data_IF_704776299738
#
_entry.id   IF_704776299738
#
_cell.length_a   1.000
_cell.length_b   1.000
_cell.length_c   1.000
_cell.angle_alpha   90.00
_cell.angle_beta   90.00
_cell.angle_gamma   90.00
#
_symmetry.space_group_name_H-M   'P 1'
#
loop_
_entity.id
_entity.type
_entity.pdbx_description
1 polymer ?
#
# COMPACT_ATOMS: atom_id res chain seq x y z
N UNK A 1 -24.10 6.62 5.79
CA UNK A 1 -23.71 5.79 6.54
C UNK A 1 -22.64 6.20 7.30
N UNK A 2 -22.43 5.52 8.69
CA UNK A 2 -21.69 6.20 9.67
C UNK A 2 -20.01 5.47 9.29
N UNK A 3 -18.85 6.16 9.19
CA UNK A 3 -17.53 5.66 8.52
C UNK A 3 -16.43 6.18 9.70
N UNK A 4 -15.79 5.24 10.23
CA UNK A 4 -14.46 5.71 10.69
C UNK A 4 -13.65 5.09 10.05
N UNK A 5 -12.65 6.08 10.00
CA UNK A 5 -10.73 5.75 8.93
C UNK A 5 -9.83 6.05 10.19
N UNK A 6 -8.92 4.56 9.97
CA UNK A 6 -8.25 4.58 11.54
C UNK A 6 -6.55 4.57 10.94
N UNK A 7 -6.22 6.03 11.35
CA UNK A 7 -4.89 6.63 10.87
C UNK A 7 -5.49 7.55 10.03
N UNK A 8 -4.36 8.64 10.83
CA UNK A 8 -4.78 10.23 10.18
C UNK A 8 -3.67 10.25 9.51
N UNK A 9 -2.66 9.51 9.14
CA UNK A 9 -1.59 10.00 8.00
C UNK A 9 -2.39 9.97 6.39
N UNK A 10 -1.60 10.83 5.24
CA UNK A 10 -1.50 11.13 4.18
C UNK A 10 -2.90 10.50 3.69
N UNK A 11 -2.71 9.66 3.34
CA UNK A 11 -3.90 8.30 2.54
C UNK A 11 -5.22 8.70 3.57
N UNK A 12 -4.89 8.24 4.74
CA UNK A 12 -6.53 8.31 5.91
C UNK A 12 -7.04 9.43 5.61
N UNK A 13 -6.31 10.77 5.95
CA UNK A 13 -6.79 12.44 5.96
C UNK A 13 -7.41 11.99 4.18
N UNK A 14 -7.06 11.93 3.64
CA UNK A 14 -7.08 12.01 2.06
C UNK A 14 -8.74 11.31 1.59
N UNK A 15 -8.66 10.01 2.02
CA UNK A 15 -9.74 9.30 2.24
C UNK A 15 -10.90 10.38 2.85
N UNK A 16 -10.66 10.44 3.86
CA UNK A 16 -11.50 11.43 4.80
C UNK A 16 -12.36 12.05 4.45
N UNK A 17 -11.63 13.18 3.71
CA UNK A 17 -12.45 13.86 2.63
C UNK A 17 -12.98 13.17 1.70
N UNK A 18 -12.65 12.22 0.82
CA UNK A 18 -13.28 11.42 -0.17
C UNK A 18 -15.06 11.02 0.25
N UNK A 19 -14.80 10.47 1.87
CA UNK A 19 -16.41 9.79 2.61
C UNK A 19 -16.87 10.89 3.14
N UNK A 20 -16.55 12.28 2.98
CA UNK A 20 -17.77 13.38 3.64
C UNK A 20 -17.86 13.98 1.99
N UNK A 21 -16.87 13.96 1.37
CA UNK A 21 -17.80 14.88 -0.04
C UNK A 21 -18.49 13.74 -0.65
N UNK A 22 -18.66 12.50 -0.59
CA UNK A 22 -20.05 11.57 -0.68
C UNK A 22 -20.99 11.84 0.36
N UNK A 23 -21.10 12.81 1.37
CA UNK A 23 -22.56 12.88 1.88
C UNK A 23 -22.58 11.67 3.57
N UNK A 24 -21.33 10.91 3.72
CA UNK A 24 -21.27 10.09 5.00
C UNK A 24 -20.53 11.12 6.41
N UNK A 25 -20.74 10.59 7.50
CA UNK A 25 -20.95 10.81 8.60
C UNK A 25 -19.58 10.27 8.82
N UNK A 26 -18.44 11.22 9.16
CA UNK A 26 -17.07 10.79 9.39
C UNK A 26 -16.21 10.51 11.09
N UNK A 27 -15.83 9.65 11.35
CA UNK A 27 -14.72 9.57 12.72
C UNK A 27 -13.61 9.27 11.79
N UNK A 28 -12.65 10.43 11.74
CA UNK A 28 -10.61 9.94 11.70
C UNK A 28 -9.97 9.85 12.91
N UNK A 29 -9.29 8.59 13.23
CA UNK A 29 -9.05 8.41 14.47
C UNK A 29 -7.51 8.53 14.48
N UNK A 30 -7.11 9.42 15.21
CA UNK A 30 -5.65 10.27 15.42
C UNK A 30 -5.08 9.55 16.39
N UNK A 31 -3.75 9.19 16.70
CA UNK A 31 -3.35 8.97 17.84
C UNK A 31 -2.70 10.06 18.41
N UNK A 32 -2.38 11.17 17.78
CA UNK A 32 -1.76 12.19 18.00
C UNK A 32 -2.98 13.64 18.57
N UNK A 33 -3.25 13.64 19.88
CA UNK A 33 -4.19 14.88 20.47
C UNK A 33 -3.78 16.29 19.83
N UNK A 34 -2.31 16.07 19.05
CA UNK A 34 -2.31 17.63 18.24
C UNK A 34 -2.35 17.47 17.16
N UNK A 35 -2.93 16.03 16.42
CA UNK A 35 -2.88 16.26 15.12
C UNK A 35 -4.73 15.84 15.04
N UNK A 36 -5.34 15.77 16.26
CA UNK A 36 -7.10 15.72 16.38
C UNK A 36 -7.06 17.40 16.87
N UNK A 37 -6.94 17.87 17.23
CA UNK A 37 -6.79 19.33 17.50
C UNK A 37 -6.90 20.01 16.33
N UNK A 38 -5.69 20.24 15.65
CA UNK A 38 -5.45 20.69 14.21
C UNK A 38 -6.17 20.40 13.89
N UNK A 39 -6.71 19.10 13.18
CA UNK A 39 -7.91 18.70 12.33
C UNK A 39 -9.37 19.66 12.41
N UNK A 40 -9.72 19.63 14.12
CA UNK A 40 -10.98 19.70 14.35
C UNK A 40 -11.06 21.53 14.18
N UNK A 41 -10.09 21.85 14.86
CA UNK A 41 -9.89 23.76 15.06
C UNK A 41 -9.50 24.23 13.74
N UNK A 42 -8.61 23.87 12.94
CA UNK A 42 -8.00 24.60 11.46
C UNK A 42 -8.40 24.04 10.03
N UNK A 43 -8.98 22.68 10.42
CA UNK A 43 -9.45 21.99 9.34
C UNK A 43 -8.17 21.89 8.27
N UNK A 44 -6.94 21.03 9.31
CA UNK A 44 -5.46 21.52 8.64
C UNK A 44 -4.99 19.74 9.13
N UNK A 45 -4.10 19.27 8.30
CA UNK A 45 -2.92 18.29 8.70
C UNK A 45 -1.77 18.43 7.99
N UNK A 46 -1.53 19.60 8.34
CA UNK A 46 0.13 20.04 8.28
C UNK A 46 1.24 19.00 7.77
N UNK A 47 1.47 18.00 8.85
CA UNK A 47 1.91 16.88 8.86
C UNK A 47 2.45 16.37 8.11
N UNK A 48 1.36 15.94 7.20
CA UNK A 48 0.87 14.57 6.15
C UNK A 48 0.48 15.32 4.49
N UNK A 49 -0.18 16.66 4.48
CA UNK A 49 -0.62 17.01 3.55
C UNK A 49 -0.62 18.88 3.84
N UNK A 50 0.39 19.21 3.24
CA UNK A 50 1.27 20.70 4.07
C UNK A 50 0.22 22.07 3.55
N UNK A 51 -0.46 21.57 2.83
CA UNK A 51 -1.37 22.72 1.64
C UNK A 51 -2.50 22.42 1.66
N UNK A 52 -3.40 21.29 2.28
CA UNK A 52 -4.49 20.75 2.05
C UNK A 52 -5.27 21.81 3.36
N UNK A 53 -6.88 22.36 2.87
CA UNK A 53 -7.89 22.44 3.85
C UNK A 53 -8.90 21.74 3.55
N UNK A 54 -9.49 20.96 4.87
CA UNK A 54 -9.96 19.69 4.91
C UNK A 54 -11.68 20.48 5.15
N UNK A 55 -12.91 19.88 4.42
CA UNK A 55 -13.90 20.00 4.96
C UNK A 55 -14.51 19.99 5.95
N UNK A 56 -15.09 20.73 6.80
CA UNK A 56 -15.72 21.00 8.37
C UNK A 56 -15.93 19.54 9.11
N UNK A 57 -16.74 18.82 8.03
CA UNK A 57 -17.22 17.45 8.13
C UNK A 57 -16.30 16.32 8.42
N UNK A 58 -14.83 16.36 8.48
CA UNK A 58 -13.63 15.72 8.90
C UNK A 58 -13.98 15.80 10.29
N UNK A 59 -14.39 15.18 11.06
CA UNK A 59 -14.06 15.29 12.59
C UNK A 59 -13.01 14.09 13.15
N UNK A 60 -12.46 14.60 13.56
CA UNK A 60 -11.42 13.65 14.26
C UNK A 60 -11.49 13.64 15.67
N UNK A 61 -10.94 12.08 16.42
CA UNK A 61 -10.82 11.49 17.63
C UNK A 61 -9.60 11.13 17.70
N UNK A 62 -9.25 11.04 19.39
CA UNK A 62 -8.01 9.92 19.71
C UNK A 62 -8.61 8.84 20.42
N UNK A 63 -10.11 8.67 20.72
CA UNK A 63 -10.09 7.55 21.56
C UNK A 63 -10.66 6.59 20.28
N UNK A 64 -9.83 5.33 20.06
CA UNK A 64 -10.05 4.32 19.21
C UNK A 64 -11.53 3.65 19.56
N UNK A 65 -12.07 3.56 20.90
CA UNK A 65 -12.99 3.34 20.89
C UNK A 65 -14.13 4.03 20.29
N UNK A 66 -14.41 5.08 20.83
CA UNK A 66 -15.47 6.37 20.22
C UNK A 66 -15.46 6.10 18.36
N UNK A 67 -14.14 5.27 17.80
CA UNK A 67 -14.10 5.26 16.43
C UNK A 67 -14.81 4.25 16.11
N UNK A 68 -14.48 3.33 16.77
CA UNK A 68 -14.90 1.31 16.61
C UNK A 68 -16.70 1.57 16.69
N UNK A 69 -17.19 2.20 17.10
CA UNK A 69 -18.47 2.25 18.17
C UNK A 69 -19.47 2.96 17.48
N UNK A 70 -18.81 4.25 16.92
CA UNK A 70 -19.50 4.79 15.62
C UNK A 70 -19.50 4.42 14.30
N UNK A 71 -18.34 3.65 14.02
CA UNK A 71 -18.72 3.21 12.45
C UNK A 71 -19.81 2.07 12.11
N UNK A 72 -20.32 1.80 10.87
CA UNK A 72 -21.05 0.80 10.19
C UNK A 72 -19.74 0.09 9.70
N UNK A 73 -18.87 1.22 8.65
CA UNK A 73 -17.71 0.43 8.00
C UNK A 73 -16.55 1.21 8.80
N UNK A 74 -15.58 0.55 8.85
CA UNK A 74 -13.89 0.82 9.41
C UNK A 74 -12.63 0.66 8.44
N UNK A 75 -12.27 1.91 8.05
CA UNK A 75 -11.11 1.76 7.26
C UNK A 75 -10.02 2.01 8.00
N UNK A 76 -9.15 1.00 7.78
CA UNK A 76 -7.43 1.06 8.20
C UNK A 76 -6.76 1.22 7.40
N UNK A 77 -6.32 2.34 7.94
CA UNK A 77 -5.45 3.57 7.26
C UNK A 77 -4.07 3.77 8.01
N UNK A 78 -3.58 2.26 8.33
CA UNK A 78 -2.10 2.43 9.18
C UNK A 78 -0.97 1.71 8.80
N UNK A 79 0.70 1.92 8.74
CA UNK A 79 1.47 1.09 8.10
C UNK A 79 1.46 -0.33 8.89
N UNK A 80 1.93 -1.31 7.59
CA UNK A 80 2.11 -3.04 7.72
C UNK A 80 2.29 -2.57 8.88
N UNK A 81 3.58 -2.30 9.71
CA UNK A 81 4.03 -2.48 11.01
C UNK A 81 3.26 -2.69 12.19
N UNK A 82 2.22 -1.74 12.17
CA UNK A 82 1.37 -1.38 13.59
C UNK A 82 -0.11 -2.25 13.28
N UNK A 83 -0.37 -3.09 11.82
CA UNK A 83 -1.47 -3.67 11.04
C UNK A 83 -2.33 -4.80 12.73
N UNK A 84 -1.47 -5.66 13.16
CA UNK A 84 -1.91 -6.75 14.30
C UNK A 84 -2.48 -5.93 15.35
N UNK A 85 -1.48 -4.91 15.71
CA UNK A 85 -1.98 -4.40 17.31
C UNK A 85 -3.25 -3.14 16.75
N UNK A 86 -3.65 -2.85 16.11
CA UNK A 86 -4.93 -1.72 15.65
C UNK A 86 -5.87 -3.07 15.19
N UNK A 87 -5.28 -4.19 14.67
CA UNK A 87 -6.75 -5.15 14.64
C UNK A 87 -6.89 -5.52 16.13
N UNK A 88 -6.20 -5.88 16.73
CA UNK A 88 -6.85 -6.66 18.27
C UNK A 88 -7.15 -5.35 19.11
N UNK A 89 -6.93 -4.27 18.78
CA UNK A 89 -7.01 -3.10 19.41
C UNK A 89 -8.91 -2.93 19.00
N UNK A 90 -9.22 -2.85 17.65
CA UNK A 90 -10.73 -3.16 17.11
C UNK A 90 -11.42 -3.63 17.56
N UNK A 91 -10.66 -5.17 17.77
CA UNK A 91 -11.70 -6.45 18.23
C UNK A 91 -12.11 -6.27 19.88
N UNK A 92 -11.42 -5.46 20.60
CA UNK A 92 -11.55 -5.46 21.74
C UNK A 92 -13.10 -4.27 22.50
N UNK A 93 -13.01 -3.35 20.96
CA UNK A 93 -14.50 -2.87 21.23
C UNK A 93 -15.87 -2.92 19.78
N UNK A 94 -15.29 -3.51 19.17
CA UNK A 94 -16.79 -4.42 18.25
C UNK A 94 -17.52 -5.10 18.93
N UNK A 95 -18.77 -4.20 19.18
CA UNK A 95 -19.74 -5.39 19.85
C UNK A 95 -20.69 -5.99 18.73
N UNK A 96 -20.86 -5.74 17.76
CA UNK A 96 -21.47 -5.81 16.68
C UNK A 96 -20.37 -6.33 15.40
N UNK A 97 -20.86 -7.25 14.01
CA UNK A 97 -20.18 -7.36 13.33
C UNK A 97 -19.99 -5.58 12.23
N UNK A 98 -18.95 -5.70 11.40
CA UNK A 98 -18.75 -4.59 10.73
C UNK A 98 -18.14 -4.98 9.16
N UNK A 99 -18.20 -4.18 8.72
CA UNK A 99 -17.15 -4.15 7.48
C UNK A 99 -16.21 -4.07 7.67
N UNK A 100 -14.70 -3.92 7.26
CA UNK A 100 -13.53 -3.66 7.47
C UNK A 100 -12.93 -3.25 6.13
N UNK A 101 -12.27 -2.32 5.35
CA UNK A 101 -11.83 -2.16 4.41
C UNK A 101 -10.17 -1.59 5.16
N UNK A 102 -9.12 -2.53 4.18
CA UNK A 102 -7.95 -2.19 4.63
C UNK A 102 -7.39 -1.32 3.61
N UNK A 103 -6.44 -0.28 3.81
CA UNK A 103 -5.68 0.79 2.29
C UNK A 103 -3.89 0.16 2.90
N UNK A 104 -3.34 -0.67 3.78
CA UNK A 104 -2.26 -0.99 3.77
C UNK A 104 -1.48 -1.37 2.33
N UNK A 105 -0.43 -1.07 2.26
CA UNK A 105 0.29 -2.00 1.32
C UNK A 105 1.97 -2.44 1.53
N UNK A 106 1.81 -3.57 1.72
CA UNK A 106 2.78 -4.56 2.15
C UNK A 106 2.38 -6.17 3.19
N UNK A 107 3.33 -6.35 3.62
CA UNK A 107 3.15 -7.78 3.84
C UNK A 107 3.73 -7.51 5.70
N UNK A 108 3.26 -8.43 6.43
CA UNK A 108 3.77 -8.48 7.68
C UNK A 108 4.85 -8.99 7.66
N UNK A 109 6.35 -8.67 8.75
CA UNK A 109 7.73 -9.51 8.67
C UNK A 109 7.82 -10.37 9.53
N UNK A 110 6.56 -10.93 9.96
CA UNK A 110 7.31 -11.72 11.60
C UNK A 110 6.32 -13.06 10.98
N UNK A 111 5.36 -13.12 9.93
CA UNK A 111 4.32 -14.31 10.01
C UNK A 111 4.12 -14.38 7.96
N UNK A 112 5.13 -13.46 7.26
CA UNK A 112 4.98 -12.87 5.50
C UNK A 112 3.15 -13.48 5.27
N UNK A 113 2.37 -12.93 6.31
CA UNK A 113 0.64 -12.59 6.06
C UNK A 113 0.54 -11.22 5.05
N UNK A 114 -0.36 -11.40 4.29
CA UNK A 114 -1.28 -10.26 3.82
C UNK A 114 -2.38 -9.45 5.12
N UNK A 115 -2.36 -8.45 4.85
CA UNK A 115 -3.14 -7.54 5.53
C UNK A 115 -4.73 -8.21 5.82
N UNK A 116 -5.17 -8.54 5.00
CA UNK A 116 -6.05 -9.17 5.55
C UNK A 116 -6.30 -10.15 6.32
N UNK A 117 -5.35 -11.19 6.04
CA UNK A 117 -4.99 -12.64 6.67
C UNK A 117 -4.83 -11.93 8.45
N UNK A 118 -4.04 -10.85 8.09
CA UNK A 118 -3.51 -10.37 9.85
C UNK A 118 -4.80 -9.84 10.74
N UNK A 119 -6.13 -9.28 9.71
CA UNK A 119 -7.45 -8.99 10.18
C UNK A 119 -8.07 -9.69 10.64
N UNK A 120 -8.01 -11.14 9.73
CA UNK A 120 -8.74 -12.15 10.06
C UNK A 120 -8.22 -13.43 11.20
N UNK A 121 -6.69 -12.99 11.66
CA UNK A 121 -6.28 -13.78 12.81
C UNK A 121 -6.83 -12.44 14.21
N UNK A 122 -6.84 -12.12 14.08
CA UNK A 122 -6.95 -10.58 15.03
C UNK A 122 -8.32 -10.63 15.57
N UNK A 123 -9.48 -10.44 14.60
CA UNK A 123 -10.84 -9.98 15.03
C UNK A 123 -11.80 -11.07 14.77
N UNK A 124 -12.34 -11.47 15.99
CA UNK A 124 -13.41 -12.71 16.13
C UNK A 124 -14.35 -12.82 14.77
N UNK A 125 -14.29 -13.64 14.32
CA UNK A 125 -15.63 -14.25 12.75
C UNK A 125 -16.66 -13.58 13.05
N UNK A 126 -17.10 -14.23 14.49
CA UNK A 126 -18.56 -13.53 14.17
C UNK A 126 -18.48 -11.93 14.42
N UNK A 127 -17.30 -11.01 14.64
CA UNK A 127 -17.17 -9.70 14.62
C UNK A 127 -17.61 -9.18 13.47
N UNK A 128 -16.92 -9.81 12.42
CA UNK A 128 -16.15 -9.81 10.88
C UNK A 128 -18.08 -10.01 10.09
N UNK A 129 -18.63 -8.62 9.37
CA UNK A 129 -19.00 -9.10 8.27
C UNK A 129 -18.60 -9.43 6.53
N UNK A 130 -17.27 -9.01 6.81
CA UNK A 130 -16.62 -9.06 5.46
C UNK A 130 -15.11 -8.26 5.30
N UNK A 131 -13.78 -8.11 4.90
CA UNK A 131 -12.65 -7.72 4.66
C UNK A 131 -12.42 -7.31 3.46
N UNK A 132 -11.61 -6.17 3.29
CA UNK A 132 -11.66 -5.59 1.81
C UNK A 132 -10.70 -4.86 1.93
N UNK A 133 -9.90 -5.00 0.59
CA UNK A 133 -8.76 -3.93 0.28
C UNK A 133 -8.86 -3.03 -0.96
N UNK A 134 -8.81 -1.76 -0.58
CA UNK A 134 -8.72 -0.88 -1.30
C UNK A 134 -7.20 -0.25 -1.78
N UNK A 135 -6.61 -0.28 -3.34
CA UNK A 135 -5.42 -0.15 -3.59
C UNK A 135 -5.97 0.03 -5.50
N UNK A 136 -4.86 0.65 -5.95
CA UNK A 136 -3.99 1.26 -7.20
C UNK A 136 -3.77 2.52 -7.26
N UNK A 137 -3.32 3.16 -8.12
CA UNK A 137 -2.96 4.55 -8.35
C UNK A 137 -3.20 5.37 -7.64
N UNK A 138 -3.15 5.93 -6.59
CA UNK A 138 -3.44 6.58 -5.41
C UNK A 138 -2.58 7.49 -4.94
N UNK A 139 -1.99 8.87 -5.24
CA UNK A 139 -1.16 9.79 -3.94
C UNK A 139 -1.57 10.75 -3.39
N UNK A 140 -1.99 10.03 -1.74
CA UNK A 140 -2.58 11.19 -1.24
C UNK A 140 -2.95 12.52 -1.25
N UNK A 141 -1.38 13.04 -2.12
CA UNK A 141 -1.64 14.99 -2.42
C UNK A 141 -2.47 14.75 -3.87
N UNK A 142 -2.83 14.00 -4.32
CA UNK A 142 -3.56 14.25 -5.89
C UNK A 142 -5.19 13.53 -5.20
N UNK A 143 -5.22 13.14 -4.43
CA UNK A 143 -6.80 12.39 -4.29
C UNK A 143 -6.87 14.03 -3.22
N UNK A 144 -6.44 14.73 -2.45
CA UNK A 144 -6.97 15.57 -2.11
C UNK A 144 -7.14 17.02 -2.32
N UNK A 145 -6.56 16.63 -3.89
CA UNK A 145 -6.51 18.21 -4.42
C UNK A 145 -8.06 17.41 -5.27
N UNK A 146 -8.59 16.64 -5.29
CA UNK A 146 -9.55 16.35 -5.83
C UNK A 146 -9.20 15.98 -7.49
N UNK A 147 -8.42 15.45 -7.67
CA UNK A 147 -7.60 14.74 -9.21
C UNK A 147 -7.95 13.75 -9.34
N UNK A 148 -8.56 13.40 -10.45
CA UNK A 148 -9.12 12.24 -10.77
C UNK A 148 -8.21 10.99 -10.59
N UNK A 149 -8.64 10.44 -9.73
CA UNK A 149 -8.23 8.99 -9.10
C UNK A 149 -9.08 7.61 -9.17
N UNK A 150 -8.54 6.76 -9.50
CA UNK A 150 -9.05 5.37 -10.09
C UNK A 150 -8.80 4.34 -9.16
N UNK A 151 -9.14 4.02 -8.56
CA UNK A 151 -8.39 2.53 -7.64
C UNK A 151 -9.29 0.89 -7.78
N UNK A 152 -8.95 -0.18 -7.15
CA UNK A 152 -9.93 -1.40 -6.91
C UNK A 152 -9.96 -1.30 -5.89
N UNK A 153 -11.20 -1.57 -5.17
CA UNK A 153 -11.65 -2.38 -3.97
C UNK A 153 -12.00 -4.11 -4.83
N UNK A 154 -11.52 -4.98 -3.38
CA UNK A 154 -11.22 -6.33 -3.64
C UNK A 154 -11.82 -6.76 -2.47
N UNK A 155 -12.67 -7.32 -2.53
CA UNK A 155 -13.35 -8.19 -1.58
C UNK A 155 -14.01 -9.55 -2.26
N UNK A 156 -14.05 -10.69 -1.47
CA UNK A 156 -14.93 -12.01 -1.81
C UNK A 156 -16.43 -12.27 -1.62
N UNK A 157 -16.43 -10.66 -0.33
CA UNK A 157 -18.04 -9.95 -0.22
C UNK A 157 -18.32 -9.20 -1.16
N UNK A 158 -19.66 -9.71 -1.60
CA UNK A 158 -20.25 -8.44 -3.16
C UNK A 158 -20.56 -8.06 -2.19
N UNK A 159 -21.57 -7.30 -1.05
CA UNK A 159 -21.96 -6.42 -0.69
C UNK A 159 -20.68 -5.46 0.76
N UNK A 160 -19.52 -5.83 0.50
CA UNK A 160 -18.66 -4.81 0.80
C UNK A 160 -18.37 -3.97 -0.45
N UNK A 161 -18.32 -4.61 -1.66
CA UNK A 161 -17.66 -4.58 -2.25
C UNK A 161 -18.65 -3.05 -3.40
N UNK A 162 -19.85 -3.51 -3.11
CA UNK A 162 -20.98 -2.33 -3.12
C UNK A 162 -21.02 -1.47 -2.72
N UNK A 163 -20.64 -1.50 -0.96
CA UNK A 163 -20.74 -0.51 -0.01
C UNK A 163 -19.29 0.30 -0.51
N UNK A 164 -18.19 -0.19 -0.38
CA UNK A 164 -16.97 0.31 -0.79
C UNK A 164 -17.33 1.47 -2.25
N UNK A 165 -18.13 1.13 -3.29
CA UNK A 165 -18.10 2.20 -4.19
C UNK A 165 -19.68 2.98 -3.18
N UNK A 166 -20.57 2.79 -2.84
CA UNK A 166 -21.06 3.38 -2.46
C UNK A 166 -20.57 4.63 -1.30
N UNK A 167 -19.45 4.36 -0.63
CA UNK A 167 -18.74 5.27 0.24
C UNK A 167 -17.63 6.32 -0.43
N UNK A 168 -16.95 5.92 -1.81
CA UNK A 168 -15.88 6.14 -2.36
C UNK A 168 -16.09 6.75 -3.64
N UNK A 169 -16.69 6.03 -4.23
CA UNK A 169 -17.36 6.60 -5.84
C UNK A 169 -17.92 8.06 -5.93
N UNK A 170 -17.24 8.79 -6.62
CA UNK A 170 -18.24 10.33 -6.61
C UNK A 170 -16.64 10.66 -8.17
N UNK A 171 -17.56 12.07 -8.55
CA UNK A 171 -16.61 12.63 -9.96
C UNK A 171 -15.53 12.85 -10.19
N UNK A 172 -14.38 12.53 -9.28
CA UNK A 172 -13.05 12.69 -9.48
C UNK A 172 -12.22 11.20 -8.59
N UNK A 173 -13.02 10.42 -7.97
CA UNK A 173 -12.75 9.31 -7.33
C UNK A 173 -13.48 7.76 -8.04
N UNK A 174 -12.33 7.10 -8.56
CA UNK A 174 -13.90 6.08 -9.36
C UNK A 174 -13.35 4.98 -8.57
N UNK A 175 -13.74 3.88 -7.89
CA UNK A 175 -13.50 2.64 -8.06
C UNK A 175 -14.31 1.57 -8.63
N UNK A 176 -13.37 0.60 -8.79
CA UNK A 176 -13.30 -0.45 -9.50
C UNK A 176 -13.37 -1.89 -8.68
N UNK A 177 -14.08 -2.52 -9.26
CA UNK A 177 -14.37 -4.08 -8.18
C UNK A 177 -13.35 -4.82 -8.95
N UNK A 178 -12.91 -5.72 -8.13
CA UNK A 178 -12.25 -6.78 -8.14
C UNK A 178 -12.37 -8.24 -7.05
N UNK A 179 -12.73 -9.05 -7.47
CA UNK A 179 -12.76 -10.24 -6.15
C UNK A 179 -11.49 -11.01 -6.12
N UNK A 180 -10.57 -10.93 -6.85
CA UNK A 180 -9.28 -11.36 -6.03
C UNK A 180 -8.65 -10.70 -5.39
N UNK A 181 -8.97 -10.29 -3.73
CA UNK A 181 -7.75 -10.27 -2.83
C UNK A 181 -6.72 -10.48 -2.56
N UNK A 182 -6.23 -11.13 -3.07
CA UNK A 182 -4.77 -11.91 -2.66
C UNK A 182 -3.95 -11.11 -3.82
N UNK A 183 -4.43 -10.77 -5.27
CA UNK A 183 -3.38 -10.14 -5.98
C UNK A 183 -3.35 -8.83 -6.21
N UNK A 184 -5.27 -8.14 -5.56
CA UNK A 184 -4.50 -6.67 -5.23
C UNK A 184 -3.48 -6.46 -4.25
N UNK A 185 -3.66 -7.36 -2.94
CA UNK A 185 -3.25 -6.95 -1.90
C UNK A 185 -1.41 -7.07 -2.08
N UNK A 186 -0.98 -8.29 -3.11
CA UNK A 186 0.53 -8.49 -3.28
C UNK A 186 0.75 -7.68 -4.40
N UNK A 187 -0.02 -7.06 -5.38
CA UNK A 187 0.26 -5.99 -6.28
C UNK A 187 0.59 -4.90 -5.59
N UNK A 188 0.29 -4.48 -4.66
CA UNK A 188 0.37 -3.20 -3.82
C UNK A 188 1.21 -3.44 -2.73
N UNK A 189 1.47 -4.46 -2.41
CA UNK A 189 2.90 -4.97 -1.57
C UNK A 189 4.45 -5.16 -2.53
N UNK A 190 4.63 -5.80 -3.46
CA UNK A 190 5.72 -5.53 -4.52
C UNK A 190 5.96 -5.03 -5.13
N UNK A 191 5.25 -4.40 -5.77
CA UNK A 191 5.19 -2.76 -6.93
C UNK A 191 6.32 -2.04 -5.45
N UNK A 192 6.89 -1.97 -4.02
CA UNK A 192 7.11 -1.25 -3.50
C UNK A 192 8.73 -1.36 -3.87
N UNK A 193 9.40 -2.30 -3.86
CA UNK A 193 9.97 -3.17 -4.08
C UNK A 193 10.58 -2.76 -5.68
N UNK A 194 9.65 -2.73 -6.70
CA UNK A 194 10.28 -2.45 -7.93
C UNK A 194 10.72 -0.54 -8.09
N UNK A 195 9.87 -0.11 -7.18
CA UNK A 195 9.78 1.36 -6.85
C UNK A 195 11.21 1.67 -6.47
N UNK A 196 11.73 1.09 -5.63
CA UNK A 196 13.13 0.68 -4.80
C UNK A 196 14.07 1.02 -5.91
N UNK A 197 14.03 0.01 -7.17
CA UNK A 197 15.02 -0.40 -7.77
C UNK A 197 14.77 0.53 -8.94
N UNK A 198 13.65 1.20 -9.82
CA UNK A 198 13.61 2.51 -10.50
C UNK A 198 14.39 3.00 -9.82
N UNK A 199 14.61 3.76 -8.53
CA UNK A 199 14.96 4.92 -7.89
C UNK A 199 16.38 4.52 -8.29
N UNK A 200 17.10 3.45 -7.81
CA UNK A 200 18.21 2.93 -7.96
C UNK A 200 19.09 2.99 -8.99
N UNK A 201 18.10 3.09 -10.47
CA UNK A 201 18.51 3.27 -11.59
C UNK A 201 18.95 4.69 -12.20
N UNK A 202 17.73 5.38 -12.21
CA UNK A 202 17.90 6.94 -11.83
C UNK A 202 18.58 7.53 -11.00
N UNK A 203 19.10 7.21 -9.48
CA UNK A 203 19.87 7.71 -8.79
C UNK A 203 21.55 7.53 -9.32
N UNK A 204 21.42 6.74 -10.18
CA UNK A 204 23.06 5.94 -11.39
C UNK A 204 22.68 6.42 -12.31
N UNK A 205 21.64 7.07 -12.91
CA UNK A 205 21.69 8.22 -14.30
C UNK A 205 22.18 6.83 -15.31
N UNK A 206 20.87 6.01 -14.92
CA UNK A 206 20.70 4.69 -15.99
C UNK A 206 19.71 5.22 -17.00
N UNK A 207 19.41 5.18 -18.08
CA UNK A 207 18.10 5.93 -18.71
C UNK A 207 16.95 5.43 -19.18
N UNK A 208 15.89 5.74 -19.81
CA UNK A 208 14.47 5.57 -19.31
C UNK A 208 14.42 3.55 -20.03
N UNK A 209 15.50 3.22 -20.81
CA UNK A 209 15.45 1.84 -20.88
C UNK A 209 15.40 0.49 -20.17
N UNK A 210 16.30 1.53 -19.13
CA UNK A 210 16.92 0.18 -17.64
C UNK A 210 15.33 0.36 -17.03
N UNK A 211 15.14 1.73 -16.85
CA UNK A 211 13.53 1.72 -16.37
C UNK A 211 12.36 1.03 -16.77
N UNK A 212 12.04 1.48 -18.04
CA UNK A 212 11.18 0.36 -18.61
C UNK A 212 11.66 -1.43 -18.60
N UNK A 213 12.99 -1.71 -18.93
CA UNK A 213 13.02 -3.14 -18.92
C UNK A 213 12.84 -3.74 -17.46
N UNK A 214 12.95 -2.69 -16.29
CA UNK A 214 12.97 -3.21 -14.86
C UNK A 214 11.58 -3.29 -13.91
N UNK A 215 10.30 -2.20 -14.98
CA UNK A 215 8.96 -2.71 -14.95
C UNK A 215 8.33 -3.30 -15.51
N UNK A 216 8.36 -3.64 -16.73
CA UNK A 216 8.09 -4.94 -17.43
C UNK A 216 8.71 -6.65 -16.68
N UNK A 217 10.05 -6.48 -16.22
CA UNK A 217 10.31 -7.70 -15.67
C UNK A 217 9.73 -7.65 -14.17
N UNK A 218 9.77 -6.59 -13.19
CA UNK A 218 9.43 -6.09 -12.41
C UNK A 218 7.92 -7.41 -11.97
N UNK A 219 6.96 -6.54 -13.10
CA UNK A 219 5.80 -7.26 -12.89
C UNK A 219 5.75 -8.49 -13.32
N UNK A 220 6.66 -8.69 -14.14
CA UNK A 220 6.45 -10.89 -14.02
C UNK A 220 6.78 -11.41 -12.68
N UNK A 221 8.24 -10.75 -12.34
CA UNK A 221 8.09 -11.45 -10.27
C UNK A 221 6.71 -11.61 -9.81
N UNK A 222 6.52 -10.26 -9.61
CA UNK A 222 5.06 -10.08 -8.77
C UNK A 222 3.86 -10.79 -9.46
N UNK A 223 3.59 -11.25 -10.73
CA UNK A 223 2.81 -12.29 -10.76
C UNK A 223 2.99 -13.55 -10.42
N UNK A 224 4.83 -13.26 -10.99
CA UNK A 224 4.56 -15.49 -10.56
C UNK A 224 4.83 -15.51 -9.33
N UNK A 225 4.93 -14.72 -7.68
CA UNK A 225 4.88 -14.95 -6.73
C UNK A 225 3.39 -14.93 -6.63
N UNK A 226 2.55 -13.51 -6.85
CA UNK A 226 1.19 -13.89 -6.82
C UNK A 226 0.23 -15.02 -7.04
N UNK A 227 0.76 -15.44 -7.91
CA UNK A 227 0.22 -16.65 -8.93
C UNK A 227 0.23 -17.70 -7.56
N UNK A 228 1.86 -18.19 -6.99
CA UNK A 228 1.89 -19.10 -5.90
C UNK A 228 0.97 -18.82 -4.56
N UNK A 229 0.13 -17.49 -4.18
CA UNK A 229 -0.04 -17.14 -3.40
C UNK A 229 -1.81 -17.10 -3.40
N UNK A 230 -1.62 -17.78 -4.39
CA UNK A 230 -3.05 -17.93 -4.95
C UNK A 230 -4.03 -16.70 -5.70
N UNK A 231 -3.42 -15.65 -6.24
CA UNK A 231 -3.55 -14.36 -6.58
C UNK A 231 -4.38 -14.57 -8.70
N UNK A 232 -5.43 -14.28 -8.85
CA UNK A 232 -5.82 -14.51 -10.56
C UNK A 232 -4.34 -13.35 -11.08
N UNK A 233 -3.77 -13.81 -11.73
CA UNK A 233 -2.95 -13.35 -12.91
C UNK A 233 -3.10 -12.27 -13.35
N UNK A 234 -4.50 -11.94 -14.20
CA UNK A 234 -5.25 -11.10 -14.63
C UNK A 234 -5.32 -10.02 -14.02
N UNK A 235 -5.61 -10.08 -12.36
CA UNK A 235 -5.66 -8.62 -11.42
C UNK A 235 -4.15 -8.25 -12.10
N UNK A 236 -2.77 -8.32 -12.34
CA UNK A 236 -1.59 -7.61 -12.01
C UNK A 236 -1.63 -6.71 -13.58
N UNK A 237 -2.53 -6.87 -14.28
CA UNK A 237 -2.58 -6.33 -15.49
C UNK A 237 -3.94 -5.02 -14.99
N UNK A 238 -4.43 -5.06 -14.31
CA UNK A 238 -5.25 -4.09 -13.30
C UNK A 238 -4.75 -3.01 -12.80
N UNK A 239 -5.78 -2.26 -11.81
CA UNK A 239 -5.01 -1.35 -11.45
C UNK A 239 -4.13 -1.14 -9.91
N UNK A 240 -4.85 -2.48 -9.17
CA UNK A 240 -3.93 -3.31 -8.34
C UNK A 240 -2.74 -3.52 -8.58
N UNK A 241 -2.26 -3.82 -9.74
CA UNK A 241 -0.88 -4.54 -10.66
C UNK A 241 -0.30 -3.42 -11.03
N UNK A 242 -0.44 -3.34 -12.50
CA UNK A 242 0.45 -2.45 -13.26
C UNK A 242 0.34 -0.69 -13.31
N UNK A 243 -0.97 -0.51 -12.76
CA UNK A 243 -1.14 0.68 -12.85
C UNK A 243 -0.88 1.55 -11.63
N UNK A 244 -0.82 0.57 -10.50
CA UNK A 244 0.07 0.75 -9.15
C UNK A 244 1.45 0.87 -9.09
N UNK A 245 1.80 0.06 -10.22
CA UNK A 245 3.15 -0.38 -10.45
C UNK A 245 3.95 1.31 -10.97
N UNK A 246 3.19 1.41 -11.92
CA UNK A 246 4.02 2.74 -13.12
C UNK A 246 3.50 3.58 -12.04
N UNK A 247 3.11 4.36 -11.91
CA UNK A 247 2.47 5.61 -10.99
C UNK A 247 3.57 5.20 -9.76
N UNK A 248 3.43 3.99 -9.29
CA UNK A 248 5.06 4.06 -8.21
C UNK A 248 6.20 4.66 -8.03
N UNK A 249 6.56 3.53 -9.28
CA UNK A 249 7.95 3.92 -9.93
C UNK A 249 8.40 4.85 -10.67
N UNK A 250 7.48 5.71 -11.03
CA UNK A 250 7.49 7.01 -11.78
C UNK A 250 7.14 8.49 -10.83
N UNK A 251 6.55 8.46 -9.73
CA UNK A 251 6.41 9.01 -9.30
C UNK A 251 7.35 9.92 -7.71
N UNK A 252 7.86 10.98 -8.27
CA UNK A 252 8.66 11.35 -7.10
C UNK A 252 8.07 11.59 -5.72
N UNK A 253 6.65 11.42 -5.45
CA UNK A 253 5.96 11.61 -4.37
C UNK A 253 6.26 9.76 -3.96
N UNK A 254 6.34 8.94 -4.21
CA UNK A 254 7.01 7.70 -4.05
C UNK A 254 7.96 7.52 -3.24
N UNK A 255 7.80 7.06 -1.67
CA UNK A 255 8.63 7.09 -0.67
C UNK A 255 9.53 6.42 -1.08
N UNK A 256 8.97 4.96 -1.70
CA UNK A 256 10.33 3.89 -1.92
C UNK A 256 10.79 4.29 -3.32
N UNK A 257 10.78 5.01 -4.03
CA UNK A 257 11.19 5.60 -5.31
C UNK A 257 12.23 6.54 -4.97
N UNK A 258 11.90 7.70 -3.67
CA UNK A 258 12.92 8.54 -3.30
C UNK A 258 14.56 7.33 -2.59
N UNK A 259 13.42 6.51 -1.80
CA UNK A 259 14.72 5.84 -1.46
C UNK A 259 16.22 5.30 -2.02
N UNK A 260 15.16 4.52 -2.89
CA UNK A 260 15.85 3.52 -4.31
C UNK A 260 16.76 4.81 -4.72
N UNK A 261 16.37 6.12 -4.80
CA UNK A 261 17.49 7.22 -5.71
C UNK A 261 18.27 7.13 -4.91
N UNK A 262 18.31 7.84 -3.44
CA UNK A 262 19.45 8.17 -2.76
C UNK A 262 20.17 6.72 -2.91
N UNK A 263 20.26 6.01 -2.54
CA UNK A 263 20.94 4.79 -2.55
C UNK A 263 21.62 4.54 -3.86
N UNK A 264 21.32 4.54 -5.23
CA UNK A 264 21.67 5.09 -6.56
C UNK A 264 22.85 6.03 -6.17
N UNK A 265 22.76 7.38 -5.72
CA UNK A 265 23.37 8.52 -5.46
C UNK A 265 24.65 8.18 -4.51
N UNK A 266 24.79 6.27 -4.05
CA UNK A 266 25.46 5.82 -3.16
C UNK A 266 25.12 6.25 -1.41
N UNK A 267 24.14 6.79 -0.77
CA UNK A 267 23.92 6.63 0.64
C UNK A 267 23.32 5.41 0.77
N UNK A 268 24.03 4.98 1.62
CA UNK A 268 23.28 3.46 2.95
C UNK A 268 22.30 3.33 2.57
N UNK A 269 21.72 2.23 2.93
CA UNK A 269 20.14 2.66 3.68
C UNK A 269 19.60 2.93 4.91
N UNK A 270 20.32 3.24 6.06
CA UNK A 270 20.29 3.98 6.57
C UNK A 270 20.76 5.38 6.98
N UNK A 271 21.11 5.98 5.93
CA UNK A 271 21.37 7.10 5.26
C UNK A 271 20.13 7.46 4.65
N UNK A 272 20.06 7.08 3.95
CA UNK A 272 18.64 6.88 3.14
C UNK A 272 17.35 7.03 4.15
N UNK A 273 17.21 6.09 4.52
CA UNK A 273 15.68 6.51 5.65
C UNK A 273 16.08 7.59 6.55
N UNK A 274 17.17 7.98 7.16
CA UNK A 274 17.34 9.52 8.26
C UNK A 274 17.22 10.55 7.29
N UNK A 275 17.10 10.72 5.99
CA UNK A 275 17.14 11.54 4.81
C UNK A 275 15.70 12.06 4.38
N UNK A 276 15.21 10.59 4.44
CA UNK A 276 13.66 10.36 4.12
C UNK A 276 12.59 11.20 5.25
N UNK A 277 13.43 10.64 6.46
CA UNK A 277 12.26 10.96 8.08
C UNK A 277 11.12 10.26 8.02
N UNK A 278 11.07 9.02 6.92
CA UNK A 278 9.89 7.99 6.86
C UNK A 278 10.65 6.85 6.57
N UNK A 279 9.79 5.73 6.91
CA UNK A 279 10.43 4.43 6.79
C UNK A 279 9.70 3.89 5.26
N UNK A 280 10.74 3.29 4.12
CA UNK A 280 9.95 3.12 3.04
C UNK A 280 9.89 1.47 3.37
N UNK A 281 8.11 1.26 2.64
CA UNK A 281 7.63 -0.01 3.39
C UNK A 281 8.36 -1.26 2.20
N UNK A 282 8.73 -0.66 0.85
CA UNK A 282 9.33 -1.44 0.15
C UNK A 282 10.53 -2.08 0.78
N UNK A 283 11.68 -1.69 1.62
CA UNK A 283 12.61 -2.31 1.87
C UNK A 283 12.13 -3.67 3.15
N UNK A 284 11.30 -3.09 3.73
CA UNK A 284 10.55 -4.42 4.80
C UNK A 284 9.90 -5.51 3.78
N UNK A 285 9.36 -5.11 2.73
CA UNK A 285 8.70 -5.84 1.85
C UNK A 285 9.73 -6.86 0.87
N UNK A 286 10.52 -6.13 0.58
CA UNK A 286 11.82 -6.95 -0.26
C UNK A 286 12.08 -8.61 0.80
N UNK A 287 12.76 -7.63 2.12
CA UNK A 287 13.07 -9.06 2.80
C UNK A 287 12.24 -9.65 3.00
N UNK A 288 10.82 -9.74 3.46
CA UNK A 288 9.62 -10.90 2.87
C UNK A 288 9.54 -11.54 1.71
N UNK A 289 9.54 -10.61 0.42
CA UNK A 289 9.42 -11.48 -0.41
C UNK A 289 10.71 -12.45 -0.78
N UNK A 290 12.06 -12.00 -0.56
CA UNK A 290 12.89 -12.71 -0.63
C UNK A 290 12.95 -14.07 -0.03
N UNK A 291 12.06 -13.97 1.03
CA UNK A 291 12.14 -15.72 1.93
C UNK A 291 11.29 -16.28 1.47
N UNK A 292 9.55 -15.41 0.69
CA UNK A 292 8.91 -16.02 0.53
C UNK A 292 9.08 -17.24 -1.17
N UNK A 293 9.69 -15.98 -2.01
CA UNK A 293 10.42 -16.65 -3.31
C UNK A 293 11.11 -17.98 -2.93
N UNK A 294 11.98 -17.98 -1.71
CA UNK A 294 12.97 -19.01 -1.96
C UNK A 294 12.40 -20.24 -1.05
N UNK A 295 11.52 -20.43 -0.42
CA UNK A 295 9.99 -20.71 0.55
C UNK A 295 9.45 -21.47 -0.50
N UNK A 296 9.01 -21.15 -1.53
CA UNK A 296 8.27 -20.91 -2.48
C UNK A 296 8.66 -21.77 -3.96
N UNK A 297 9.74 -21.63 -4.10
CA UNK A 297 10.96 -21.84 -5.10
C UNK A 297 10.39 -20.95 -6.65
N UNK A 298 10.02 -19.71 -6.15
CA UNK A 298 10.17 -18.39 -7.46
C UNK A 298 11.37 -17.67 -7.85
N UNK A 299 11.26 -17.99 -8.95
CA UNK A 299 11.94 -16.91 -9.94
C UNK A 299 12.11 -15.72 -9.86
N UNK A 300 12.85 -15.02 -8.81
CA UNK A 300 12.91 -13.88 -8.39
C UNK A 300 13.90 -13.07 -8.61
N UNK A 301 14.85 -12.95 -9.71
CA UNK A 301 16.10 -12.14 -9.44
C UNK A 301 16.15 -11.13 -9.54
N UNK A 302 15.25 -9.89 -9.45
CA UNK A 302 15.30 -8.72 -9.48
C UNK A 302 15.27 -7.89 -7.87
N UNK A 303 13.92 -8.98 -6.79
CA UNK A 303 13.77 -9.03 -6.03
C UNK A 303 15.10 -9.18 -5.10
N UNK A 304 15.54 -10.38 -5.23
CA UNK A 304 16.75 -11.46 -4.58
C UNK A 304 17.79 -10.43 -5.01
N UNK A 305 18.14 -9.44 -6.13
CA UNK A 305 19.18 -8.68 -6.28
C UNK A 305 19.23 -7.35 -5.50
N UNK A 306 18.04 -6.69 -5.60
CA UNK A 306 18.07 -5.71 -4.36
C UNK A 306 17.78 -6.39 -2.72
N UNK A 307 17.36 -7.19 -2.55
CA UNK A 307 17.88 -7.86 -1.42
C UNK A 307 19.59 -7.59 -0.93
N UNK A 308 20.27 -8.16 -2.03
CA UNK A 308 21.10 -8.29 -1.71
C UNK A 308 22.20 -6.79 -1.32
N UNK A 309 21.68 -5.74 -2.51
CA UNK A 309 22.08 -4.28 -2.14
C UNK A 309 21.86 -4.23 -0.92
N UNK A 310 20.51 -4.22 -0.05
CA UNK A 310 19.94 -3.45 0.99
C UNK A 310 20.58 -4.19 2.25
N UNK A 311 20.90 -5.22 1.86
CA UNK A 311 21.27 -6.21 3.51
C UNK A 311 22.12 -6.91 3.34
N UNK A 312 22.80 -7.31 2.28
CA UNK A 312 24.27 -8.03 2.06
C UNK A 312 25.39 -7.47 1.48
N UNK A 313 25.10 -6.27 1.12
CA UNK A 313 26.38 -4.97 0.84
C UNK A 313 27.04 -5.24 -0.51
N UNK A 314 25.79 -5.83 -1.77
CA UNK A 314 25.89 -6.16 -3.10
C UNK A 314 26.09 -4.86 -3.11
N UNK A 315 27.22 -4.50 -4.49
CA UNK A 315 27.45 -3.23 -4.92
C UNK A 315 26.34 -2.93 -6.24
N UNK A 316 25.78 -1.56 -6.38
CA UNK A 316 24.74 -1.41 -7.22
C UNK A 316 25.21 -2.17 -8.73
N UNK A 317 26.38 -1.29 -8.84
CA UNK A 317 27.01 -2.19 -10.39
C UNK A 317 26.90 -3.76 -10.35
N UNK A 318 27.85 -4.53 -9.52
CA UNK A 318 27.32 -5.92 -9.47
C UNK A 318 26.09 -7.09 -9.19
N UNK A 319 25.04 -5.87 -8.90
CA UNK A 319 23.66 -5.68 -9.03
C UNK A 319 23.09 -5.49 -10.36
N UNK A 320 23.56 -4.80 -11.21
CA UNK A 320 22.91 -4.82 -12.70
C UNK A 320 23.77 -5.67 -13.64
N UNK A 321 25.26 -5.83 -13.24
CA UNK A 321 25.60 -7.08 -14.03
C UNK A 321 25.43 -8.12 -13.94
N UNK A 322 24.73 -8.89 -12.78
CA UNK A 322 24.57 -9.92 -12.13
C UNK A 322 23.08 -10.16 -12.80
N UNK A 323 22.17 -9.19 -13.10
CA UNK A 323 20.51 -9.34 -14.00
C UNK A 323 21.08 -9.04 -15.89
N UNK A 324 21.98 -8.61 -15.95
CA UNK A 324 22.60 -8.46 -17.74
C UNK A 324 23.34 -9.94 -18.20
N UNK A 325 23.84 -10.36 -17.17
CA UNK A 325 24.96 -11.48 -17.68
C UNK A 325 24.46 -12.71 -17.59
N UNK A 326 22.78 -12.76 -17.43
CA UNK A 326 21.75 -14.10 -17.24
C UNK A 326 22.14 -14.62 -18.58
N UNK A 327 21.92 -15.83 -18.57
CA UNK A 327 21.66 -16.36 -20.19
C UNK A 327 20.37 -15.88 -20.75
N UNK A 328 20.52 -15.88 -22.00
CA UNK A 328 19.12 -14.79 -22.81
C UNK A 328 18.23 -16.44 -22.54
N UNK A 329 16.82 -15.86 -21.95
CA UNK A 329 16.07 -16.59 -22.12
C UNK A 329 14.95 -16.62 -22.65
N UNK A 330 14.03 -17.24 -22.91
CA UNK A 330 12.60 -16.61 -23.62
C UNK A 330 11.51 -15.30 -22.80
N UNK A 331 11.01 -14.32 -23.44
CA UNK A 331 10.99 -13.03 -22.57
C UNK A 331 9.98 -13.77 -21.62
N UNK A 332 8.93 -14.33 -22.15
CA UNK A 332 7.14 -14.93 -21.37
C UNK A 332 7.95 -16.89 -21.01
N UNK A 333 9.26 -17.05 -20.51
CA UNK A 333 9.39 -18.56 -20.25
C UNK A 333 8.21 -18.09 -18.78
N UNK A 334 7.61 -19.79 -19.14
CA UNK A 334 5.97 -20.06 -18.67
C UNK A 334 5.82 -19.78 -17.51
N UNK A 335 4.96 -18.88 -16.67
CA UNK A 335 4.31 -18.53 -15.45
C UNK A 335 4.46 -20.29 -14.55
N UNK A 336 5.52 -20.85 -14.80
CA UNK A 336 5.32 -22.41 -14.07
C UNK A 336 5.36 -21.67 -12.40
#
# INVERSE_FOLDING_TARGET
MKISVIGSGSWGTALSQAVVDNGHELRLYSRSEKSRDEINNNHTNSRYLKNAILPKEVVATSSLKEAVEFADVIVIAVPTKVMREVAKDINKYLERPKFIIHVSKGLEMETNKRMSEVIFDEIDSDKLKGVGVLSGPSHAEELILRNPTVVAIASENDELNKIAQEIFHNKYFRIYVNKDIVGVEVGGALKNIIALGCGIIDGMAYGDNAKAALLTRGLIEITRLGKKLGADEMTFLGLGGIGDLVVTCTSKHSRNYNCGYLIGQGYTLDQAIEKLDMVAEGVRTTKVCYFLSKKFDVYMPITENIYKVLYEGLSIKDCVNNLMNKMAAEELNKFE
#
